data_IF_003665022545
#
_entry.id   IF_003665022545
#
_cell.length_a   1.000
_cell.length_b   1.000
_cell.length_c   1.000
_cell.angle_alpha   90.00
_cell.angle_beta   90.00
_cell.angle_gamma   90.00
#
_symmetry.space_group_name_H-M   'P 1'
#
loop_
_entity.id
_entity.type
_entity.pdbx_description
1 polymer ?
#
# COMPACT_ATOMS: atom_id res chain seq x y z
N UNK A 1 -4.76 -5.90 -0.01
CA UNK A 1 -6.05 -5.39 0.46
C UNK A 1 -5.74 -4.46 1.39
N UNK A 2 -4.64 -4.63 2.52
CA UNK A 2 -4.70 -3.46 3.05
C UNK A 2 -4.12 -2.01 2.70
N UNK A 3 -4.11 -1.73 1.84
CA UNK A 3 -3.21 -0.75 1.06
C UNK A 3 -4.20 0.05 0.55
N UNK A 4 -5.46 -0.16 0.69
CA UNK A 4 -6.61 0.66 0.39
C UNK A 4 -6.88 1.35 1.40
N UNK A 5 -6.33 1.32 2.53
CA UNK A 5 -6.23 2.09 4.00
C UNK A 5 -5.07 3.03 4.17
N UNK A 6 -4.18 3.37 3.17
CA UNK A 6 -2.91 4.37 3.06
C UNK A 6 -4.11 6.09 2.37
N UNK A 7 -4.61 6.23 2.94
CA UNK A 7 -5.42 7.33 2.52
C UNK A 7 -4.94 8.91 3.55
N UNK A 8 -4.63 9.60 2.71
CA UNK A 8 -3.64 10.90 3.20
C UNK A 8 -4.75 11.29 3.75
N UNK A 9 -5.79 11.82 3.34
CA UNK A 9 -6.98 12.97 3.98
C UNK A 9 -7.72 12.25 5.21
N UNK A 10 -7.43 11.12 5.17
CA UNK A 10 -8.26 10.37 6.47
C UNK A 10 -7.50 10.21 7.55
N UNK A 11 -6.23 9.89 6.89
CA UNK A 11 -5.11 9.90 8.02
C UNK A 11 -4.91 11.44 8.89
N UNK A 12 -4.95 12.52 7.86
CA UNK A 12 -4.33 13.68 7.92
C UNK A 12 -5.52 14.32 9.00
N UNK A 13 -7.11 13.71 8.76
CA UNK A 13 -8.12 14.50 10.19
C UNK A 13 -8.30 13.62 11.30
N UNK A 14 -7.46 12.46 11.15
CA UNK A 14 -6.62 11.93 12.29
C UNK A 14 -5.41 11.80 13.08
N UNK A 15 -5.03 12.03 12.64
CA UNK A 15 -3.70 12.41 13.28
C UNK A 15 -3.63 13.78 13.72
N UNK A 16 -4.16 14.65 12.91
CA UNK A 16 -4.14 15.87 13.17
C UNK A 16 -3.34 16.56 12.23
N UNK A 17 -2.32 16.31 11.70
CA UNK A 17 -1.14 16.87 10.49
C UNK A 17 -1.42 17.31 9.55
N UNK A 18 -0.96 18.14 8.74
CA UNK A 18 -1.62 19.03 7.72
C UNK A 18 -1.72 18.18 6.61
N UNK A 19 -2.42 18.33 5.52
CA UNK A 19 -2.33 17.06 4.62
C UNK A 19 -1.21 17.11 3.53
N UNK A 20 -0.33 18.42 3.77
CA UNK A 20 1.13 18.15 2.83
C UNK A 20 1.89 17.16 3.56
N UNK A 21 1.83 17.54 4.85
CA UNK A 21 2.90 16.79 5.74
C UNK A 21 2.55 15.07 5.83
N UNK A 22 1.04 14.71 6.11
CA UNK A 22 0.69 13.61 5.73
C UNK A 22 1.15 12.98 4.61
N UNK A 23 1.49 13.54 3.12
CA UNK A 23 1.33 13.41 2.32
C UNK A 23 2.66 12.87 1.97
N UNK A 24 3.62 13.72 2.35
CA UNK A 24 5.16 13.79 2.67
C UNK A 24 5.79 12.58 3.34
N UNK A 25 5.27 12.49 4.98
CA UNK A 25 5.45 11.58 5.63
C UNK A 25 4.87 9.64 5.27
N UNK A 26 3.80 9.90 4.41
CA UNK A 26 3.58 8.56 3.94
C UNK A 26 4.46 7.96 2.83
N UNK A 27 4.70 9.27 1.68
CA UNK A 27 5.26 9.29 0.90
C UNK A 27 6.63 8.38 1.56
N UNK A 28 7.29 8.73 2.24
CA UNK A 28 8.78 8.35 3.05
C UNK A 28 8.46 6.89 3.85
N UNK A 29 7.34 6.94 4.42
CA UNK A 29 7.08 5.20 5.32
C UNK A 29 6.86 4.70 3.59
N UNK A 30 6.53 4.76 2.52
CA UNK A 30 6.35 3.91 1.47
C UNK A 30 7.97 3.61 0.93
N UNK A 31 8.39 5.15 0.85
CA UNK A 31 9.70 4.61 0.31
C UNK A 31 10.81 3.64 0.74
N UNK A 32 10.81 3.88 2.22
CA UNK A 32 11.38 2.72 3.13
C UNK A 32 11.11 1.16 3.07
N UNK A 33 10.43 0.65 2.53
CA UNK A 33 9.75 -0.24 2.11
C UNK A 33 10.55 -0.90 0.49
N UNK A 34 10.76 -0.23 -0.24
CA UNK A 34 11.44 -0.44 -1.53
C UNK A 34 12.18 -1.50 -1.59
N UNK A 35 13.14 -1.85 -0.52
CA UNK A 35 14.29 -3.05 -0.66
C UNK A 35 13.39 -3.96 -0.24
N UNK A 36 12.86 -4.32 0.79
CA UNK A 36 12.04 -5.15 0.84
C UNK A 36 10.44 -5.66 -0.18
N UNK A 37 9.77 -4.69 -0.58
CA UNK A 37 9.05 -4.26 -1.69
C UNK A 37 9.75 -5.47 -2.92
N UNK A 38 11.00 -5.32 -3.29
CA UNK A 38 11.77 -5.56 -4.39
C UNK A 38 12.61 -7.02 -4.27
N UNK A 39 13.45 -7.42 -2.93
CA UNK A 39 13.10 -8.61 -2.58
C UNK A 39 12.10 -9.17 -2.48
N UNK A 40 10.98 -9.30 -1.91
CA UNK A 40 9.85 -9.93 -2.31
C UNK A 40 9.29 -9.75 -3.67
N UNK A 41 9.26 -9.31 -4.67
CA UNK A 41 8.87 -9.22 -6.04
C UNK A 41 9.79 -10.74 -6.89
N UNK A 42 11.06 -10.01 -6.52
CA UNK A 42 12.03 -11.19 -7.09
C UNK A 42 11.72 -12.33 -6.58
N UNK A 43 11.74 -12.68 -5.30
CA UNK A 43 11.47 -14.05 -4.84
C UNK A 43 10.43 -14.44 -5.46
N UNK A 44 9.10 -13.90 -5.35
CA UNK A 44 8.18 -14.62 -6.55
C UNK A 44 8.61 -15.22 -7.58
N UNK A 45 9.04 -13.98 -8.34
CA UNK A 45 9.31 -14.30 -9.90
C UNK A 45 10.37 -15.66 -9.74
N UNK A 46 11.26 -15.53 -8.67
CA UNK A 46 12.59 -16.69 -9.37
C UNK A 46 11.69 -18.23 -8.94
N UNK A 47 10.59 -18.21 -7.61
CA UNK A 47 10.00 -19.26 -7.80
C UNK A 47 8.71 -19.46 -8.81
N UNK A 48 8.43 -18.90 -9.06
CA UNK A 48 7.12 -19.11 -10.48
C UNK A 48 8.38 -19.36 -11.65
N UNK A 49 9.43 -19.14 -12.03
CA UNK A 49 9.88 -19.33 -13.22
C UNK A 49 11.24 -19.78 -12.91
N UNK A 50 11.90 -20.07 -12.05
CA UNK A 50 13.33 -21.00 -11.70
C UNK A 50 12.61 -22.84 -11.56
N UNK A 51 11.47 -22.51 -10.53
CA UNK A 51 10.83 -24.06 -10.68
C UNK A 51 10.36 -24.68 -11.78
N UNK A 52 10.32 -23.82 -13.44
CA UNK A 52 9.90 -24.23 -14.60
C UNK A 52 11.19 -24.46 -15.69
N UNK A 53 12.29 -24.17 -15.01
CA UNK A 53 13.50 -24.50 -15.49
C UNK A 53 14.64 -23.89 -16.27
N UNK A 54 14.04 -21.91 -15.95
CA UNK A 54 14.70 -20.87 -15.86
C UNK A 54 16.09 -20.64 -15.01
N UNK A 55 17.04 -19.90 -15.69
CA UNK A 55 18.48 -20.03 -14.87
C UNK A 55 18.32 -18.33 -13.76
N UNK A 56 18.49 -18.52 -12.66
CA UNK A 56 18.00 -17.44 -11.90
C UNK A 56 18.63 -15.97 -12.47
N UNK A 57 19.33 -16.08 -12.71
CA UNK A 57 20.40 -14.99 -13.34
C UNK A 57 19.23 -13.90 -14.24
N UNK A 58 19.07 -14.96 -15.28
CA UNK A 58 18.19 -14.32 -16.30
C UNK A 58 16.33 -13.91 -15.64
N UNK A 59 16.04 -14.66 -14.85
CA UNK A 59 14.83 -14.04 -14.31
C UNK A 59 14.96 -12.83 -13.40
N UNK A 60 15.99 -12.70 -12.86
CA UNK A 60 16.53 -11.31 -12.11
C UNK A 60 16.40 -10.28 -12.98
N UNK A 61 17.63 -10.56 -14.19
CA UNK A 61 17.78 -9.23 -15.21
C UNK A 61 16.12 -8.96 -15.95
N UNK A 62 15.53 -9.53 -15.79
CA UNK A 62 14.24 -9.68 -16.66
C UNK A 62 13.54 -8.54 -15.29
N UNK A 63 13.24 -8.78 -14.33
CA UNK A 63 12.35 -8.47 -13.41
C UNK A 63 12.88 -7.41 -12.04
N UNK A 64 14.26 -6.66 -12.68
CA UNK A 64 14.73 -5.45 -11.64
C UNK A 64 13.72 -4.60 -12.42
N UNK A 65 14.09 -4.60 -13.64
CA UNK A 65 13.45 -3.36 -14.33
C UNK A 65 11.81 -3.40 -14.63
N UNK A 66 11.14 -4.18 -14.67
CA UNK A 66 9.65 -4.50 -14.30
C UNK A 66 9.05 -3.72 -13.09
N UNK A 67 10.00 -4.35 -11.76
CA UNK A 67 10.42 -3.73 -10.61
C UNK A 67 10.21 -2.15 -10.85
N UNK A 68 11.01 -1.96 -11.29
CA UNK A 68 11.45 -0.71 -11.43
C UNK A 68 10.46 0.34 -12.25
N UNK A 69 9.76 -0.22 -13.26
CA UNK A 69 8.45 0.56 -14.27
C UNK A 69 7.23 0.54 -13.06
N UNK A 70 6.95 -0.02 -12.28
CA UNK A 70 6.04 -0.42 -10.84
C UNK A 70 5.91 0.47 -10.18
N UNK A 71 7.74 0.61 -9.54
CA UNK A 71 7.95 1.48 -8.94
C UNK A 71 7.73 3.04 -8.94
N UNK A 72 8.34 3.54 -10.36
CA UNK A 72 8.03 4.70 -10.69
C UNK A 72 6.77 4.98 -10.85
N UNK A 73 5.57 4.32 -11.08
CA UNK A 73 4.09 4.69 -10.68
C UNK A 73 3.82 4.81 -9.75
N UNK A 74 3.33 6.29 -9.38
CA UNK A 74 2.86 6.39 -7.69
C UNK A 74 1.63 6.16 -7.70
N UNK A 75 0.83 5.51 -8.67
CA UNK A 75 -0.54 5.27 -8.44
C UNK A 75 -0.43 3.41 -7.63
N UNK A 76 0.44 2.83 -8.66
CA UNK A 76 0.72 1.54 -8.00
C UNK A 76 1.92 1.13 -7.00
N UNK A 77 2.73 1.83 -6.95
CA UNK A 77 3.57 2.14 -5.67
C UNK A 77 3.00 1.83 -4.34
N UNK A 78 1.86 2.62 -3.96
CA UNK A 78 1.55 2.34 -2.40
C UNK A 78 0.65 0.88 -2.30
N UNK A 79 0.21 -0.32 -3.56
CA UNK A 79 -0.22 -1.20 -3.68
C UNK A 79 0.85 -2.68 -3.74
N UNK A 80 2.47 -2.32 -4.22
CA UNK A 80 3.22 -3.38 -3.90
C UNK A 80 4.09 -3.23 -2.55
N UNK A 81 3.86 -2.62 -1.69
CA UNK A 81 4.67 -2.36 -0.65
C UNK A 81 3.72 -3.18 0.65
N UNK A 82 3.88 -3.80 1.47
CA UNK A 82 3.30 -4.27 2.72
C UNK A 82 2.77 -3.65 4.15
N UNK A 83 1.57 -2.96 3.82
CA UNK A 83 1.16 -1.85 4.18
C UNK A 83 0.79 -1.63 5.65
N UNK A 84 1.00 -2.99 6.64
CA UNK A 84 1.39 -3.10 8.00
C UNK A 84 2.70 -2.16 8.13
N UNK A 85 3.97 -2.75 7.84
CA UNK A 85 5.06 -1.68 7.35
C UNK A 85 5.22 -0.14 7.45
N UNK A 86 3.87 -0.12 6.19
CA UNK A 86 3.75 1.47 5.89
C UNK A 86 3.44 2.31 7.45
N UNK A 87 2.68 1.46 7.99
CA UNK A 87 1.52 2.19 8.90
C UNK A 87 2.63 2.10 10.39
N UNK A 88 3.52 1.36 10.61
CA UNK A 88 4.23 1.54 11.40
C UNK A 88 5.24 2.46 11.35
N UNK A 89 6.05 2.47 10.12
CA UNK A 89 6.61 3.77 10.17
C UNK A 89 6.42 5.03 10.10
N UNK A 90 4.72 4.74 9.27
CA UNK A 90 3.96 6.28 9.33
C UNK A 90 3.93 6.68 10.99
N UNK A 91 2.95 5.67 11.58
CA UNK A 91 3.00 6.18 13.08
C UNK A 91 4.01 6.43 13.90
N UNK A 92 5.42 6.05 13.90
CA UNK A 92 6.48 6.46 14.20
C UNK A 92 7.43 7.94 13.89
N UNK A 93 6.71 8.29 12.65
CA UNK A 93 7.01 9.68 12.26
C UNK A 93 6.26 10.72 12.32
N UNK A 94 4.69 10.07 12.77
CA UNK A 94 3.78 10.75 12.87
C UNK A 94 3.65 11.48 14.43
N UNK A 95 4.56 10.46 15.46
CA UNK A 95 4.47 10.32 16.79
C UNK A 95 6.02 11.82 16.72
N UNK A 96 6.99 11.24 16.36
CA UNK A 96 8.27 12.15 16.06
C UNK A 96 7.59 13.39 15.57
N UNK A 97 6.89 13.62 14.57
CA UNK A 97 6.09 14.92 14.46
C UNK A 97 5.43 15.89 15.67
N UNK A 98 4.88 14.85 16.35
CA UNK A 98 3.90 16.10 17.84
C UNK A 98 2.52 15.42 17.30
N UNK A 99 2.45 14.73 16.50
CA UNK A 99 0.80 14.12 15.84
C UNK A 99 0.35 12.47 16.81
N UNK A 100 -0.92 12.58 16.52
CA UNK A 100 -1.61 11.36 16.76
C UNK A 100 -1.68 10.02 16.10
N UNK A 101 -1.16 9.14 16.43
CA UNK A 101 -0.70 7.40 15.93
C UNK A 101 -2.49 7.42 15.29
N UNK A 102 -2.58 6.69 13.98
CA UNK A 102 -3.50 6.07 13.23
C UNK A 102 -3.23 4.93 13.05
N UNK A 103 -4.91 4.07 13.55
CA UNK A 103 -4.87 2.56 13.17
C UNK A 103 -5.66 2.04 12.20
N UNK A 104 -5.87 1.51 11.04
CA UNK A 104 -6.36 0.69 10.51
C UNK A 104 -8.49 0.35 10.53
N UNK A 105 -8.02 0.80 11.67
CA UNK A 105 -9.65 0.06 12.08
C UNK A 105 -9.75 1.87 12.36
N UNK A 106 -9.26 2.70 12.94
CA UNK A 106 -9.80 3.70 12.97
C UNK A 106 -9.78 4.67 11.63
N UNK A 107 -9.08 4.22 10.63
CA UNK A 107 -9.07 5.07 9.34
C UNK A 107 -10.66 4.11 8.62
N UNK A 108 -10.68 3.05 8.55
CA UNK A 108 -12.06 2.27 8.18
C UNK A 108 -12.80 3.11 8.93
N UNK A 109 -12.98 3.00 9.81
CA UNK A 109 -14.43 3.72 10.35
C UNK A 109 -14.99 4.97 10.09
N UNK A 110 -13.69 6.18 10.09
CA UNK A 110 -13.64 7.31 9.64
C UNK A 110 -13.55 7.41 8.05
N UNK A 111 -13.35 6.63 6.94
CA UNK A 111 -13.43 6.65 5.57
C UNK A 111 -14.96 7.40 5.07
N UNK A 112 -15.19 8.44 4.39
CA UNK A 112 -15.79 9.00 3.68
C UNK A 112 -16.26 7.81 2.31
N UNK A 113 -17.50 7.89 1.69
CA UNK A 113 -17.61 7.12 0.36
C UNK A 113 -16.91 7.16 -0.32
N UNK A 114 -16.74 8.80 -0.82
CA UNK A 114 -15.85 8.84 -1.59
C UNK A 114 -14.14 8.75 -1.58
N UNK A 115 -13.53 8.56 -0.52
CA UNK A 115 -12.18 8.12 -0.12
C UNK A 115 -12.12 6.56 -0.18
N UNK A 116 -13.60 6.01 -0.03
CA UNK A 116 -13.07 4.12 -0.43
C UNK A 116 -12.68 4.35 -1.95
N UNK A 117 -11.58 3.29 -2.48
CA UNK A 117 -11.13 3.14 -3.40
C UNK A 117 -12.32 2.32 -4.21
N UNK A 118 -13.06 2.70 -5.45
CA UNK A 118 -14.00 2.25 -6.53
C UNK A 118 -13.86 0.82 -6.77
N UNK A 119 -12.77 0.20 -6.80
CA UNK A 119 -12.78 -1.18 -6.79
C UNK A 119 -13.28 -2.29 -5.49
N UNK A 120 -12.89 -1.86 -4.27
CA UNK A 120 -13.36 -1.97 -3.08
C UNK A 120 -14.68 -1.88 -2.50
N UNK A 121 -15.03 -0.42 -3.29
CA UNK A 121 -16.35 0.21 -3.15
C UNK A 121 -17.15 -0.77 -3.81
N UNK A 122 -17.20 -1.45 -4.74
CA UNK A 122 -17.64 -2.16 -6.12
C UNK A 122 -17.96 -3.06 -6.08
N UNK A 123 -17.11 -4.32 -5.06
CA UNK A 123 -16.65 -5.19 -4.38
C UNK A 123 -17.56 -5.37 -2.81
N UNK A 124 -17.52 -4.41 -2.61
CA UNK A 124 -18.67 -4.45 -1.12
C UNK A 124 -20.10 -4.26 -1.49
N UNK A 125 -20.68 -3.42 -2.56
CA UNK A 125 -21.66 -3.75 -3.30
C UNK A 125 -21.84 -4.95 -4.10
N UNK A 126 -21.31 -5.63 -4.66
CA UNK A 126 -21.49 -7.08 -5.16
C UNK A 126 -21.73 -7.76 -3.99
N UNK A 127 -20.81 -7.76 -3.01
CA UNK A 127 -20.81 -8.96 -2.28
C UNK A 127 -22.64 -8.50 -1.40
N UNK A 128 -22.72 -7.00 -1.09
CA UNK A 128 -24.35 -6.70 -0.68
C UNK A 128 -25.23 -7.29 -1.19
N UNK A 129 -25.43 -7.05 -2.74
CA UNK A 129 -26.50 -7.87 -3.50
C UNK A 129 -26.60 -9.38 -3.58
N UNK A 130 -25.27 -9.87 -3.35
CA UNK A 130 -25.65 -11.23 -3.32
C UNK A 130 -26.17 -11.42 -2.07
N UNK A 131 -25.54 -11.22 -0.44
CA UNK A 131 -26.47 -11.19 0.86
C UNK A 131 -28.21 -10.45 0.77
N UNK A 132 -28.10 -9.77 -0.18
CA UNK A 132 -29.70 -9.20 0.07
C UNK A 132 -30.61 -9.19 -0.84
N UNK A 133 -30.13 -9.93 -2.03
CA UNK A 133 -31.12 -10.97 -3.00
C UNK A 133 -31.67 -9.65 -4.47
N UNK A 134 -31.26 -8.49 -3.94
CA UNK A 134 -31.35 -7.35 -4.77
C UNK A 134 -30.66 -7.39 -6.07
#
# INVERSE_FOLDING_TARGET
MESYFLVPSVISRLSGAEITVTRSLLGEAVNEQKLDAQAQFLYRRQTDLVGKGAHAMDVTRAAIPEFDAWWNDKDIRPGMVPPKKVFSSMNEKLADGGYKNVSVRAISNNMRAEEVVPEMRDLLLEIERAITGY
#
